data_IF_675424530996
#
_entry.id   IF_675424530996
#
_cell.length_a   1.000
_cell.length_b   1.000
_cell.length_c   1.000
_cell.angle_alpha   90.00
_cell.angle_beta   90.00
_cell.angle_gamma   90.00
#
_symmetry.space_group_name_H-M   'P 1'
#
loop_
_entity.id
_entity.type
_entity.pdbx_description
1 polymer ?
#
# COMPACT_ATOMS: atom_id res chain seq x y z
N UNK A 1 2.21 -11.71 34.01
CA UNK A 1 2.03 -11.12 33.39
C UNK A 1 3.10 -10.28 32.48
N UNK A 2 3.55 -10.19 31.32
CA UNK A 2 4.78 -9.91 31.05
C UNK A 2 4.03 -8.84 29.74
N UNK A 3 3.96 -7.36 30.07
CA UNK A 3 3.80 -6.28 29.06
C UNK A 3 4.22 -6.14 28.06
N UNK A 4 4.09 -6.36 26.55
CA UNK A 4 4.29 -6.48 25.36
C UNK A 4 4.77 -4.66 25.20
N UNK A 5 5.88 -4.95 24.82
CA UNK A 5 6.43 -3.43 24.53
C UNK A 5 5.95 -3.40 22.78
N UNK A 6 4.46 -2.69 22.43
CA UNK A 6 4.55 -2.27 21.32
C UNK A 6 5.38 -1.40 21.12
N UNK A 7 6.07 -1.56 19.90
CA UNK A 7 6.80 -0.57 18.70
C UNK A 7 6.52 0.90 19.45
N UNK A 8 7.58 1.65 20.26
CA UNK A 8 7.15 3.12 20.14
C UNK A 8 7.86 3.65 18.99
N UNK A 9 7.94 3.17 17.99
CA UNK A 9 8.61 4.08 16.97
C UNK A 9 8.47 5.14 16.67
N UNK A 10 9.12 6.80 16.94
CA UNK A 10 8.72 8.37 17.05
C UNK A 10 8.07 8.18 15.60
N UNK A 11 7.29 7.80 15.53
CA UNK A 11 6.09 8.29 14.80
C UNK A 11 5.89 9.93 15.33
N UNK A 12 6.55 10.70 14.50
CA UNK A 12 6.51 12.03 14.09
C UNK A 12 4.96 11.76 13.47
N UNK A 13 4.04 12.13 14.28
CA UNK A 13 2.91 12.35 13.23
C UNK A 13 2.73 13.23 11.91
N UNK A 14 3.62 12.81 11.00
CA UNK A 14 3.25 14.09 9.77
C UNK A 14 1.74 13.48 9.17
N UNK A 15 1.19 14.23 10.10
CA UNK A 15 -0.06 14.85 9.62
C UNK A 15 0.14 15.30 7.91
N UNK A 16 0.14 14.86 6.66
CA UNK A 16 -0.02 15.14 5.21
C UNK A 16 -1.08 16.02 5.50
N UNK A 17 -1.08 17.40 6.28
CA UNK A 17 -2.05 18.63 6.03
C UNK A 17 -1.41 19.52 4.92
N UNK A 18 -1.16 19.04 3.57
CA UNK A 18 -0.68 19.52 2.25
C UNK A 18 -2.42 20.18 2.19
N UNK A 19 -1.93 21.73 3.39
CA UNK A 19 -3.09 22.79 2.59
C UNK A 19 -2.45 23.01 1.18
N UNK A 20 -3.10 23.12 0.44
CA UNK A 20 -2.83 22.95 -1.50
C UNK A 20 -2.98 24.38 -1.41
N UNK A 21 -2.40 25.41 -1.21
CA UNK A 21 -3.04 26.72 -1.95
C UNK A 21 -2.81 26.57 -3.44
N UNK A 22 -3.80 26.88 -4.03
CA UNK A 22 -4.29 26.77 -5.07
C UNK A 22 -3.24 26.38 -6.12
N UNK A 23 -2.51 25.74 -6.76
CA UNK A 23 -1.80 25.52 -8.02
C UNK A 23 -0.52 24.88 -8.29
N UNK A 24 -0.02 24.20 -7.13
CA UNK A 24 1.42 23.55 -7.11
C UNK A 24 0.77 21.97 -6.75
N UNK A 25 0.73 20.99 -7.47
CA UNK A 25 0.91 19.80 -7.08
C UNK A 25 2.30 19.17 -6.00
N UNK A 26 2.28 18.92 -4.88
CA UNK A 26 3.08 18.28 -4.03
C UNK A 26 3.26 17.03 -4.43
N UNK A 27 4.78 16.27 -4.34
CA UNK A 27 5.25 15.38 -5.05
C UNK A 27 6.32 14.60 -4.21
N UNK A 28 5.81 13.65 -3.99
CA UNK A 28 6.48 12.70 -3.00
C UNK A 28 7.15 11.50 -3.95
N UNK A 29 8.17 11.81 -3.97
CA UNK A 29 9.20 10.95 -4.54
C UNK A 29 9.09 9.18 -3.47
N UNK A 30 9.06 7.96 -4.56
CA UNK A 30 8.68 6.24 -4.09
C UNK A 30 9.36 5.78 -4.84
N UNK A 31 9.62 4.71 -4.48
CA UNK A 31 9.84 3.34 -5.35
C UNK A 31 8.60 2.27 -5.79
N UNK A 32 8.35 1.85 -7.45
CA UNK A 32 7.68 1.18 -7.18
C UNK A 32 8.02 -0.24 -7.59
N UNK A 33 7.19 -1.15 -8.15
CA UNK A 33 7.21 -2.45 -8.06
C UNK A 33 8.46 -3.34 -8.48
N UNK A 34 8.59 -2.08 -9.98
CA UNK A 34 9.48 -2.63 -10.60
C UNK A 34 10.96 -2.26 -10.71
N UNK A 35 11.25 -1.35 -9.67
CA UNK A 35 12.02 -0.85 -9.14
C UNK A 35 12.60 0.86 -9.40
N UNK A 36 11.34 1.10 -10.14
CA UNK A 36 11.72 2.44 -10.62
C UNK A 36 11.33 3.53 -9.89
N UNK A 37 12.35 4.77 -9.79
CA UNK A 37 11.80 5.90 -8.77
C UNK A 37 10.78 6.64 -9.71
N UNK A 38 9.77 6.79 -8.78
CA UNK A 38 8.50 7.42 -9.11
C UNK A 38 8.10 8.58 -8.39
N UNK A 39 7.00 9.60 -8.79
CA UNK A 39 6.60 10.62 -7.71
C UNK A 39 4.81 10.54 -8.02
N UNK A 40 4.92 10.41 -6.72
CA UNK A 40 3.26 10.71 -6.38
C UNK A 40 2.24 11.78 -5.66
N UNK A 41 1.58 12.34 -6.04
CA UNK A 41 0.91 13.63 -5.80
C UNK A 41 -0.73 13.26 -5.56
N UNK A 42 -0.83 14.34 -4.41
CA UNK A 42 -2.71 14.19 -4.10
C UNK A 42 -3.84 14.72 -4.36
N UNK A 43 -5.12 14.56 -5.01
CA UNK A 43 -6.23 15.07 -5.17
C UNK A 43 -7.23 15.24 -4.27
N UNK A 44 -7.08 16.43 -3.15
CA UNK A 44 -8.75 15.76 -2.08
C UNK A 44 -9.89 16.14 -2.84
N UNK A 45 -10.91 15.60 -2.55
CA UNK A 45 -12.19 16.20 -2.68
C UNK A 45 -12.85 16.83 -1.31
N UNK A 46 -13.25 18.06 -1.75
CA UNK A 46 -13.19 19.21 -0.46
C UNK A 46 -14.78 18.67 0.16
N UNK A 47 -15.41 17.56 -0.47
CA UNK A 47 -17.14 17.32 0.41
C UNK A 47 -16.69 15.97 0.69
N UNK A 48 -15.38 15.00 0.97
CA UNK A 48 -15.71 13.85 1.60
C UNK A 48 -15.60 14.45 3.05
N UNK A 49 -14.85 15.21 3.88
CA UNK A 49 -14.89 14.76 5.42
C UNK A 49 -16.14 14.29 5.66
N UNK A 50 -15.82 13.38 7.08
CA UNK A 50 -17.04 12.68 7.86
C UNK A 50 -17.90 11.68 7.22
N UNK A 51 -17.60 11.33 5.75
CA UNK A 51 -18.19 10.22 4.69
C UNK A 51 -17.46 9.02 5.03
N UNK A 52 -17.12 8.07 5.48
CA UNK A 52 -16.85 7.00 5.77
C UNK A 52 -16.26 5.95 4.56
N UNK A 53 -17.85 6.17 3.38
CA UNK A 53 -17.61 5.09 2.02
C UNK A 53 -17.30 5.99 1.34
N UNK A 54 -17.19 7.39 1.36
CA UNK A 54 -17.08 8.15 -0.27
C UNK A 54 -15.65 8.22 -0.25
N UNK A 55 -15.65 8.75 -2.28
CA UNK A 55 -14.47 8.77 -2.48
C UNK A 55 -13.66 9.98 -1.50
N UNK A 56 -12.48 9.93 -1.12
CA UNK A 56 -11.36 10.72 -0.52
C UNK A 56 -10.57 11.72 -1.45
N UNK A 57 -10.48 11.52 -2.43
CA UNK A 57 -9.42 11.89 -3.44
C UNK A 57 -9.24 11.04 -5.14
N UNK A 58 -7.81 11.52 -5.61
CA UNK A 58 -7.85 11.44 -6.63
C UNK A 58 -5.81 10.86 -6.20
N UNK A 59 -5.22 10.04 -6.33
CA UNK A 59 -3.85 9.95 -6.76
C UNK A 59 -3.44 10.13 -8.26
N UNK A 60 -2.39 10.75 -8.18
CA UNK A 60 -1.86 11.06 -9.32
C UNK A 60 -0.24 10.86 -9.48
N UNK A 61 0.13 10.06 -10.65
CA UNK A 61 1.63 9.47 -11.01
C UNK A 61 2.21 10.38 -12.03
N UNK A 62 3.63 10.99 -11.88
CA UNK A 62 4.37 12.40 -12.24
C UNK A 62 4.54 11.15 -13.50
N UNK A 63 4.47 11.70 -14.79
CA UNK A 63 5.08 11.04 -16.04
C UNK A 63 5.82 12.35 -16.81
N UNK A 64 6.56 11.33 -17.96
CA UNK A 64 7.19 12.53 -18.76
C UNK A 64 6.84 12.06 -20.22
N UNK A 65 6.45 12.97 -20.98
CA UNK A 65 6.18 12.91 -22.34
C UNK A 65 7.49 13.83 -22.88
N UNK A 66 8.23 13.07 -23.64
CA UNK A 66 9.55 13.77 -23.90
C UNK A 66 9.93 14.65 -23.21
N UNK A 67 10.34 15.89 -23.16
CA UNK A 67 10.42 16.91 -22.17
C UNK A 67 9.64 17.47 -21.04
N UNK A 68 8.64 16.96 -21.37
CA UNK A 68 7.30 17.56 -20.85
C UNK A 68 6.88 16.88 -19.60
N UNK A 69 6.85 17.68 -17.92
CA UNK A 69 6.45 16.63 -17.10
C UNK A 69 5.26 17.05 -17.12
N UNK A 70 4.75 15.71 -17.50
CA UNK A 70 2.96 15.88 -17.19
C UNK A 70 2.44 14.41 -15.99
N UNK A 71 1.01 14.23 -16.10
CA UNK A 71 0.73 13.43 -14.56
C UNK A 71 -0.17 12.70 -15.48
N UNK A 72 -0.55 11.44 -14.89
CA UNK A 72 -1.89 10.37 -15.35
C UNK A 72 -2.15 9.78 -14.10
N UNK A 73 -3.32 9.88 -13.83
CA UNK A 73 -4.33 9.65 -12.62
C UNK A 73 -3.52 7.82 -12.90
N UNK A 74 -3.59 8.06 -11.31
CA UNK A 74 -3.24 6.62 -11.18
C UNK A 74 -4.55 5.33 -10.24
N UNK A 75 -5.16 6.42 -9.32
CA UNK A 75 -6.53 5.93 -9.08
C UNK A 75 -7.46 6.63 -7.93
N UNK A 76 -8.93 6.56 -8.08
CA UNK A 76 -9.18 6.73 -6.71
C UNK A 76 -9.06 6.68 -5.29
N UNK A 77 -9.08 7.25 -4.60
CA UNK A 77 -8.56 7.00 -3.16
C UNK A 77 -9.96 6.90 -2.52
N UNK A 78 -10.05 5.68 -1.37
CA UNK A 78 -11.14 5.42 -0.67
C UNK A 78 -10.35 5.31 0.90
N UNK A 79 -11.06 5.10 1.68
CA UNK A 79 -10.89 4.75 2.80
C UNK A 79 -10.95 2.87 3.30
N UNK A 80 -10.26 2.05 3.65
CA UNK A 80 -10.57 0.79 4.54
C UNK A 80 -9.96 0.89 5.88
N UNK A 81 -10.68 -0.01 6.20
CA UNK A 81 -10.08 0.42 7.64
C UNK A 81 -9.31 -1.50 8.06
N UNK A 82 -7.94 -1.21 8.47
CA UNK A 82 -7.64 -2.71 8.93
C UNK A 82 -8.18 -3.26 10.28
N UNK A 83 -7.40 -4.57 10.13
CA UNK A 83 -7.93 -5.45 11.56
C UNK A 83 -7.97 -4.61 12.36
N UNK A 84 -7.47 -3.67 12.54
CA UNK A 84 -7.24 -2.83 14.17
C UNK A 84 -8.50 -1.10 14.51
N UNK A 85 -9.36 -1.83 13.50
CA UNK A 85 -9.81 -0.64 12.62
C UNK A 85 -9.42 0.46 12.56
N UNK A 86 -8.09 0.73 11.93
CA UNK A 86 -7.38 1.97 11.71
C UNK A 86 -7.37 2.39 10.18
N UNK A 87 -7.95 3.51 9.87
CA UNK A 87 -8.11 4.04 8.48
C UNK A 87 -7.30 3.86 7.87
N UNK A 88 -7.15 3.34 6.62
CA UNK A 88 -6.10 3.44 5.41
C UNK A 88 -7.02 4.33 4.43
N UNK A 89 -5.94 4.60 3.51
CA UNK A 89 -6.34 5.41 2.52
C UNK A 89 -5.67 4.35 1.00
N UNK A 90 -6.45 3.73 0.61
CA UNK A 90 -6.29 2.26 -0.41
C UNK A 90 -6.73 3.22 -2.16
N UNK A 91 -6.15 2.53 -2.49
CA UNK A 91 -6.28 2.54 -4.20
C UNK A 91 -6.71 0.49 -4.19
N UNK A 92 -7.60 0.33 -5.00
CA UNK A 92 -7.76 -0.95 -5.45
C UNK A 92 -7.92 -0.74 -7.00
N UNK A 93 -7.26 -1.59 -8.14
CA UNK A 93 -7.37 -1.27 -9.36
C UNK A 93 -7.75 -2.57 -10.05
N UNK A 94 -8.61 -3.16 -10.30
CA UNK A 94 -8.48 -3.90 -11.43
C UNK A 94 -8.06 -3.54 -12.95
N UNK A 95 -6.60 -3.84 -13.30
CA UNK A 95 -5.80 -3.54 -14.08
C UNK A 95 -5.49 -1.82 -14.27
N UNK A 96 -6.51 -0.91 -14.65
CA UNK A 96 -6.58 0.60 -14.68
C UNK A 96 -7.81 1.11 -13.83
N UNK A 97 -8.80 0.43 -13.97
CA UNK A 97 -9.67 1.04 -13.55
C UNK A 97 -9.66 0.95 -11.51
N UNK A 98 -10.31 2.06 -11.19
CA UNK A 98 -10.03 1.85 -9.73
C UNK A 98 -12.00 1.29 -9.39
N UNK A 99 -11.21 0.46 -8.48
CA UNK A 99 -12.73 -0.14 -7.52
C UNK A 99 -13.17 0.31 -6.56
N UNK A 100 -14.05 1.05 -6.32
CA UNK A 100 -14.35 1.11 -4.53
C UNK A 100 -14.42 0.02 -3.64
N UNK A 101 -13.57 -0.09 -2.76
CA UNK A 101 -13.88 -0.87 -1.84
C UNK A 101 -15.09 -1.43 -1.01
N UNK A 102 -16.18 -0.75 -0.95
CA UNK A 102 -17.32 -0.15 -0.51
C UNK A 102 -18.68 -1.16 -1.53
N UNK A 103 -18.35 -1.14 -2.75
CA UNK A 103 -18.72 -1.06 -3.59
C UNK A 103 -18.85 -3.00 -3.69
N UNK A 104 -19.91 -3.81 -3.30
CA UNK A 104 -19.76 -5.00 -3.29
C UNK A 104 -19.82 -6.02 -4.60
N UNK A 105 -20.51 -5.03 -5.83
CA UNK A 105 -20.14 -5.61 -6.84
C UNK A 105 -18.89 -5.44 -7.88
N UNK A 106 -18.50 -4.46 -7.50
CA UNK A 106 -16.78 -4.00 -8.12
C UNK A 106 -15.58 -4.75 -7.31
N UNK A 107 -15.90 -5.43 -5.61
CA UNK A 107 -14.98 -6.06 -5.06
C UNK A 107 -15.75 -7.42 -5.39
N UNK A 108 -16.39 -8.00 -6.06
CA UNK A 108 -16.83 -9.24 -6.04
C UNK A 108 -15.82 -9.91 -7.53
N UNK A 109 -16.02 -8.45 -8.53
CA UNK A 109 -15.51 -8.67 -10.15
C UNK A 109 -13.73 -8.61 -9.44
N UNK A 110 -13.34 -8.01 -8.92
CA UNK A 110 -12.22 -8.01 -8.50
C UNK A 110 -11.53 -9.40 -8.01
N UNK A 111 -12.78 -9.71 -7.13
CA UNK A 111 -12.48 -11.29 -6.51
C UNK A 111 -11.78 -12.43 -7.41
N UNK A 112 -12.77 -12.14 -8.72
CA UNK A 112 -12.85 -13.01 -9.48
C UNK A 112 -11.78 -12.83 -10.84
N UNK A 113 -11.17 -11.91 -10.49
CA UNK A 113 -9.51 -11.06 -11.46
C UNK A 113 -8.81 -12.37 -11.23
N UNK A 114 -7.33 -12.43 -12.08
CA UNK A 114 -6.44 -13.05 -12.01
C UNK A 114 -5.39 -12.76 -11.25
N UNK A 115 -5.34 -10.35 -11.52
CA UNK A 115 -4.29 -9.80 -11.41
C UNK A 115 -5.13 -8.60 -10.86
N UNK A 116 -5.12 -7.88 -9.52
CA UNK A 116 -4.93 -7.22 -8.92
C UNK A 116 -4.20 -6.02 -8.27
N UNK A 117 -4.03 -4.70 -8.49
CA UNK A 117 -3.37 -3.90 -7.84
C UNK A 117 -3.87 -3.38 -6.51
N UNK A 118 -3.19 -2.96 -5.65
CA UNK A 118 -3.51 -2.49 -4.54
C UNK A 118 -1.91 -1.50 -4.12
N UNK A 119 -2.85 0.24 -4.05
CA UNK A 119 -2.04 0.89 -2.84
C UNK A 119 -2.24 1.35 -1.76
N UNK A 120 -1.99 1.72 -0.91
CA UNK A 120 -1.79 2.45 0.37
C UNK A 120 -0.91 3.85 0.85
N UNK A 121 -1.81 4.09 0.98
CA UNK A 121 -1.12 6.05 1.53
C UNK A 121 -1.22 6.27 3.27
N UNK A 122 -0.44 7.00 3.18
CA UNK A 122 -0.33 7.43 4.87
C UNK A 122 0.14 6.65 6.23
N UNK A 123 0.33 7.05 7.08
CA UNK A 123 1.39 6.46 8.65
C UNK A 123 2.90 6.14 7.71
N UNK A 124 3.19 7.01 7.12
CA UNK A 124 4.43 7.17 7.17
C UNK A 124 4.87 6.45 5.85
N UNK A 125 3.94 6.07 5.03
CA UNK A 125 4.54 5.09 3.87
C UNK A 125 3.63 5.11 2.71
N UNK A 126 4.15 5.07 1.31
CA UNK A 126 3.63 4.56 -0.09
C UNK A 126 4.26 3.26 0.23
N UNK A 127 2.83 2.47 -0.65
CA UNK A 127 2.99 1.02 -0.96
C UNK A 127 2.17 0.73 -2.11
N UNK A 128 2.53 -0.39 -2.89
CA UNK A 128 2.20 -1.01 -4.14
C UNK A 128 2.47 -2.39 -3.61
N UNK A 129 0.98 -2.94 -4.06
CA UNK A 129 0.83 -4.37 -4.04
C UNK A 129 0.26 -5.47 -5.32
N UNK A 130 0.56 -6.11 -5.78
CA UNK A 130 0.05 -7.05 -6.79
C UNK A 130 0.05 -7.99 -6.65
N UNK A 131 -1.29 -8.47 -6.67
CA UNK A 131 -1.34 -9.59 -6.19
C UNK A 131 -1.75 -10.57 -7.88
N UNK A 132 -1.50 -11.33 -8.30
CA UNK A 132 -1.70 -12.25 -8.93
C UNK A 132 -2.45 -14.68 -8.79
N UNK A 133 -3.20 -14.36 -9.57
CA UNK A 133 -3.53 -15.79 -9.13
C UNK A 133 -4.21 -16.64 -10.58
N UNK A 134 -3.73 -17.84 -10.48
CA UNK A 134 -3.76 -18.83 -11.93
C UNK A 134 -5.14 -19.05 -12.38
N UNK A 135 -6.47 -18.82 -11.57
CA UNK A 135 -7.67 -19.27 -12.14
C UNK A 135 -8.06 -17.76 -11.65
N UNK A 136 -8.63 -17.66 -10.30
CA UNK A 136 -9.22 -16.34 -10.28
C UNK A 136 -8.41 -16.18 -8.88
N UNK A 137 -8.55 -14.85 -8.14
CA UNK A 137 -7.88 -14.64 -6.55
C UNK A 137 -8.63 -15.19 -5.66
N UNK A 138 -9.69 -15.02 -5.43
CA UNK A 138 -10.68 -15.77 -3.98
C UNK A 138 -10.71 -17.09 -3.97
N UNK A 139 -10.27 -17.86 -5.63
CA UNK A 139 -10.65 -19.27 -5.54
C UNK A 139 -9.13 -19.99 -4.89
N UNK A 140 -8.01 -19.20 -5.45
CA UNK A 140 -6.83 -19.08 -5.48
C UNK A 140 -6.09 -19.19 -4.20
N UNK A 141 -6.83 -18.50 -3.71
CA UNK A 141 -6.34 -18.03 -2.05
C UNK A 141 -7.07 -18.81 -0.92
N UNK A 142 -8.40 -19.32 -1.41
CA UNK A 142 -9.11 -20.64 -0.34
C UNK A 142 -8.81 -21.91 -0.42
N UNK A 143 -7.33 -21.93 -1.63
CA UNK A 143 -6.54 -23.21 -2.02
C UNK A 143 -5.78 -23.68 -2.06
N UNK A 144 -4.76 -24.89 -1.87
CA UNK A 144 -3.46 -24.74 -2.21
C UNK A 144 -2.87 -24.73 -3.16
N UNK A 145 -3.45 -23.32 -4.41
CA UNK A 145 -2.61 -22.78 -5.38
C UNK A 145 -2.31 -21.33 -4.61
N UNK A 146 -3.31 -21.02 -3.87
CA UNK A 146 -2.14 -19.49 -3.04
C UNK A 146 -2.57 -18.34 -4.19
N UNK A 147 -2.52 -17.15 -4.04
CA UNK A 147 -2.03 -16.19 -4.88
C UNK A 147 -0.58 -15.61 -4.39
N UNK A 148 -0.03 -15.58 -5.47
CA UNK A 148 1.34 -14.72 -5.63
C UNK A 148 1.20 -13.39 -5.53
N UNK A 149 1.87 -12.72 -4.76
CA UNK A 149 2.31 -11.03 -4.05
C UNK A 149 3.75 -10.50 -4.89
N UNK A 150 3.79 -9.49 -5.71
CA UNK A 150 4.72 -8.42 -5.56
C UNK A 150 4.54 -7.55 -4.35
N UNK A 151 5.27 -6.74 -4.01
CA UNK A 151 4.98 -5.73 -3.38
C UNK A 151 6.07 -5.08 -3.01
N UNK A 152 6.32 -3.36 -2.55
CA UNK A 152 7.28 -2.40 -2.37
C UNK A 152 6.55 -1.64 -1.50
N UNK A 153 6.82 -0.79 -0.63
CA UNK A 153 6.75 0.10 0.55
C UNK A 153 7.95 0.50 0.87
N UNK A 154 7.56 2.04 0.73
CA UNK A 154 8.32 3.15 1.31
C UNK A 154 8.02 3.71 2.36
N UNK A 155 9.14 3.61 2.90
CA UNK A 155 8.52 4.06 4.56
C UNK A 155 9.75 5.49 4.91
N UNK A 156 9.23 6.58 4.49
CA UNK A 156 9.56 7.93 5.25
C UNK A 156 10.26 8.30 6.62
N UNK A 157 11.34 8.63 6.47
CA UNK A 157 11.43 9.42 7.54
C UNK A 157 11.64 10.76 7.63
N UNK A 158 11.60 11.31 6.21
CA UNK A 158 11.30 12.81 5.77
C UNK A 158 11.00 12.63 4.26
N UNK A 159 10.34 14.00 3.88
CA UNK A 159 9.70 13.61 2.58
C UNK A 159 10.39 12.93 0.88
N UNK A 160 11.67 13.28 0.91
CA UNK A 160 12.99 12.70 0.08
C UNK A 160 13.99 11.98 0.74
N UNK A 161 13.60 10.90 2.16
CA UNK A 161 14.28 10.33 2.77
C UNK A 161 13.52 8.94 2.61
N UNK A 162 13.77 8.01 2.31
CA UNK A 162 13.12 7.19 2.72
C UNK A 162 13.77 5.64 2.86
N UNK A 163 13.39 4.46 3.09
CA UNK A 163 13.93 3.21 2.86
C UNK A 163 12.73 2.32 2.53
N UNK A 164 13.17 1.63 1.58
CA UNK A 164 12.25 0.57 0.56
C UNK A 164 12.27 -0.91 1.12
N UNK A 165 11.21 -1.72 1.41
CA UNK A 165 10.64 -2.85 1.40
C UNK A 165 10.60 -3.74 0.07
N UNK A 166 10.90 -4.11 -0.53
CA UNK A 166 10.63 -5.18 -1.90
C UNK A 166 10.43 -6.25 -1.21
N UNK A 167 9.38 -6.91 -1.42
CA UNK A 167 9.03 -8.30 -1.13
C UNK A 167 7.88 -9.08 -1.92
N UNK A 168 8.29 -10.57 -2.16
CA UNK A 168 7.56 -11.21 -2.51
C UNK A 168 6.84 -12.83 -1.81
N UNK A 169 5.78 -13.07 -1.85
CA UNK A 169 5.46 -14.34 -1.59
C UNK A 169 4.32 -15.12 -2.01
N UNK A 170 3.53 -15.84 -1.84
CA UNK A 170 2.12 -16.93 -2.00
C UNK A 170 1.61 -16.50 -0.61
N UNK A 171 0.88 -16.44 -0.79
CA UNK A 171 -0.78 -16.08 0.37
C UNK A 171 -1.89 -16.83 0.42
N UNK A 172 -2.29 -17.48 1.37
CA UNK A 172 -3.13 -18.68 1.82
C UNK A 172 -4.11 -17.94 2.79
N UNK A 173 -5.31 -18.53 2.59
CA UNK A 173 -6.56 -18.06 3.38
C UNK A 173 -6.06 -18.33 4.34
N UNK A 174 -5.68 -19.29 5.25
CA UNK A 174 -5.54 -20.35 6.40
C UNK A 174 -4.05 -20.74 6.28
N UNK A 175 -2.85 -20.97 6.00
CA UNK A 175 -1.93 -21.26 6.08
C UNK A 175 -0.95 -19.79 5.92
N UNK A 176 0.07 -19.50 6.71
CA UNK A 176 1.22 -18.80 6.16
C UNK A 176 1.47 -18.36 5.11
N UNK A 177 2.26 -17.08 5.00
CA UNK A 177 2.84 -16.85 3.69
C UNK A 177 4.22 -17.88 3.17
N UNK A 178 4.75 -18.15 1.97
CA UNK A 178 5.43 -19.22 1.37
C UNK A 178 6.08 -18.80 0.65
N UNK A 179 7.01 -19.22 -0.14
CA UNK A 179 8.13 -18.85 -1.19
C UNK A 179 8.26 -17.22 -0.74
N UNK A 180 8.67 -16.73 0.36
CA UNK A 180 9.00 -15.58 0.87
C UNK A 180 10.30 -14.35 0.41
N UNK A 181 10.26 -13.87 -0.71
CA UNK A 181 11.54 -13.07 -1.13
C UNK A 181 11.56 -11.77 -0.03
N UNK A 182 12.94 -10.81 -0.17
CA UNK A 182 12.94 -9.80 0.85
C UNK A 182 13.93 -9.12 0.31
N UNK A 183 13.82 -7.93 -0.09
CA UNK A 183 15.32 -6.97 -0.26
C UNK A 183 15.21 -5.51 0.44
N UNK A 184 15.73 -4.80 0.87
CA UNK A 184 15.93 -3.48 1.08
C UNK A 184 16.61 -2.78 -0.17
N UNK A 185 15.78 -1.69 -0.38
CA UNK A 185 16.56 -0.11 -0.55
C UNK A 185 16.74 1.50 0.10
N UNK A 186 17.89 1.65 0.19
CA UNK A 186 17.99 3.22 0.80
C UNK A 186 17.81 4.15 -0.11
N UNK A 187 17.13 5.24 0.33
CA UNK A 187 17.41 6.39 -0.37
C UNK A 187 17.52 7.59 0.71
N UNK A 188 18.33 7.48 1.21
CA UNK A 188 19.07 8.21 2.29
C UNK A 188 20.23 9.26 1.86
N UNK A 189 20.07 10.35 2.61
CA UNK A 189 21.28 11.24 1.96
C UNK A 189 22.08 11.60 3.61
N UNK A 190 20.99 11.88 4.80
CA UNK A 190 22.04 11.56 6.23
C UNK A 190 22.52 10.58 6.78
N UNK A 191 23.61 10.44 6.71
CA UNK A 191 24.56 9.18 6.83
C UNK A 191 24.08 8.78 8.31
N UNK A 192 24.09 9.46 9.75
CA UNK A 192 23.38 9.09 10.94
C UNK A 192 22.43 8.42 10.95
N UNK A 193 21.01 8.84 10.23
CA UNK A 193 19.80 8.40 9.64
C UNK A 193 20.23 7.56 9.14
N UNK A 194 20.94 7.13 8.05
CA UNK A 194 21.37 5.97 7.09
C UNK A 194 21.53 4.80 8.44
N UNK A 195 22.59 4.71 8.97
CA UNK A 195 23.17 4.22 10.18
C UNK A 195 22.27 3.67 11.07
N UNK A 196 21.69 4.22 11.25
CA UNK A 196 20.32 3.50 12.01
C UNK A 196 19.17 2.81 11.60
N UNK A 197 18.71 3.66 10.52
CA UNK A 197 17.53 2.80 9.92
C UNK A 197 18.12 1.50 9.43
N UNK A 198 19.61 1.77 8.58
CA UNK A 198 20.28 0.05 8.05
C UNK A 198 20.37 -0.82 9.33
N UNK A 199 20.99 -0.30 10.56
CA UNK A 199 20.71 -1.06 11.41
C UNK A 199 19.11 -1.45 12.13
N UNK A 200 18.28 -1.17 12.14
CA UNK A 200 16.79 -1.43 12.71
C UNK A 200 16.30 -2.43 11.11
N UNK A 201 16.82 -2.20 9.95
CA UNK A 201 16.30 -2.88 9.18
C UNK A 201 17.10 -4.13 9.44
N UNK A 202 18.64 -4.27 9.50
CA UNK A 202 18.82 -5.59 9.80
C UNK A 202 18.40 -6.59 11.15
N UNK A 203 17.84 -5.72 11.63
CA UNK A 203 17.10 -6.54 13.10
C UNK A 203 16.13 -6.56 13.35
N UNK A 204 15.01 -5.75 12.27
CA UNK A 204 13.44 -6.04 12.08
C UNK A 204 13.32 -6.44 10.65
N UNK A 205 13.32 -6.03 9.76
CA UNK A 205 13.60 -5.96 8.04
C UNK A 205 12.49 -7.36 7.60
N UNK A 206 12.82 -8.69 8.37
CA UNK A 206 12.52 -9.77 7.73
C UNK A 206 11.04 -9.94 8.51
N UNK A 207 11.01 -9.56 9.68
CA UNK A 207 9.91 -9.60 10.54
C UNK A 207 8.59 -8.53 9.82
N UNK A 208 9.03 -7.36 9.81
CA UNK A 208 8.19 -6.47 9.11
C UNK A 208 7.68 -6.76 7.51
N UNK A 209 9.02 -7.43 6.58
CA UNK A 209 8.40 -8.21 5.59
C UNK A 209 7.08 -8.93 6.01
N UNK A 210 7.26 -9.87 6.39
CA UNK A 210 6.46 -11.39 7.14
C UNK A 210 5.18 -10.15 7.50
N UNK A 211 5.27 -9.32 8.34
CA UNK A 211 3.96 -8.31 8.81
C UNK A 211 3.45 -7.20 7.24
N UNK A 212 3.56 -7.31 6.69
CA UNK A 212 3.55 -6.34 5.52
C UNK A 212 2.26 -7.70 4.86
N UNK A 213 2.80 -8.81 4.81
CA UNK A 213 2.54 -10.02 4.14
C UNK A 213 1.15 -10.30 4.77
N UNK A 214 1.08 -10.52 5.91
CA UNK A 214 0.21 -10.39 7.09
C UNK A 214 -1.17 -9.44 6.78
N UNK A 215 -0.67 -8.81 6.83
CA UNK A 215 -1.73 -7.09 6.47
C UNK A 215 -2.48 -7.68 4.75
N UNK A 216 -1.78 -8.03 3.69
CA UNK A 216 -2.53 -8.62 2.64
C UNK A 216 -3.51 -9.85 2.93
N UNK A 217 -2.77 -10.68 3.40
CA UNK A 217 -3.72 -11.44 3.77
C UNK A 217 -5.13 -11.28 4.66
N UNK A 218 -4.94 -10.36 5.36
CA UNK A 218 -5.79 -9.46 5.88
C UNK A 218 -7.12 -8.82 5.13
N UNK A 219 -6.37 -7.84 4.54
CA UNK A 219 -6.93 -7.14 2.86
C UNK A 219 -7.71 -8.33 2.10
N UNK A 220 -7.02 -9.34 1.82
CA UNK A 220 -7.75 -10.45 0.58
C UNK A 220 -9.14 -11.23 1.38
N UNK A 221 -8.25 -11.44 2.89
CA UNK A 221 -9.79 -12.06 3.53
C UNK A 221 -10.71 -11.28 3.68
N UNK A 222 -10.66 -9.77 4.80
CA UNK A 222 -11.45 -9.03 4.82
C UNK A 222 -12.32 -8.34 3.72
N UNK A 223 -11.75 -7.71 2.60
CA UNK A 223 -12.10 -7.20 1.48
C UNK A 223 -12.45 -7.54 0.34
N UNK A 224 -11.24 -8.19 0.19
CA UNK A 224 -12.14 -8.72 -1.29
C UNK A 224 -12.33 -10.35 -1.43
N UNK A 225 -12.07 -10.98 -0.80
CA UNK A 225 -12.62 -12.53 -0.24
C UNK A 225 -13.27 -13.02 0.70
N UNK A 226 -13.93 -11.62 1.26
CA UNK A 226 -14.62 -12.08 2.18
C UNK A 226 -15.90 -12.03 2.17
N UNK A 227 -16.95 -12.88 2.98
CA UNK A 227 -18.08 -13.81 2.65
C UNK A 227 -19.22 -12.82 3.45
N UNK A 228 -18.55 -12.09 4.11
CA UNK A 228 -19.79 -11.12 4.97
C UNK A 228 -19.19 -9.54 4.72
N UNK A 229 -20.22 -9.29 4.16
CA UNK A 229 -20.61 -8.23 3.99
C UNK A 229 -20.48 -7.11 4.90
N UNK A 230 -19.29 -5.98 5.14
CA UNK A 230 -19.65 -5.34 5.93
C UNK A 230 -21.55 -4.82 6.23
N UNK A 231 -21.71 -5.08 7.35
CA UNK A 231 -22.92 -4.62 7.45
C UNK A 231 -22.70 -3.06 8.34
#
# INVERSE_FOLDING_TARGET
MKKRHFFTALLTSLMLSACATKNELAWLPYQEIDGSTQAISFMQVAEAWGQKTAKQGTALQREKFDNIDTYRKLGDIYYIYDVNEQPMRVILLNHTQSVDPHDPAGVNALGQSKVFDFYEFGKGRVGHAQFTANTALCSDFASKRGVDLRMVTNYYATENQYFTSLITGTLFQQQKPQNVGYKAAFFLSDKALEEKIRAEEREHGKRLAIANLMEKVGILSSIVCGKEKVR
#
